data_IF_054059199623
#
_entry.id   IF_054059199623
#
_cell.length_a   1.000
_cell.length_b   1.000
_cell.length_c   1.000
_cell.angle_alpha   90.00
_cell.angle_beta   90.00
_cell.angle_gamma   90.00
#
_symmetry.space_group_name_H-M   'P 1'
#
loop_
_entity.id
_entity.type
_entity.pdbx_description
1 polymer ?
#
# COMPACT_ATOMS: atom_id res chain seq x y z
N UNK A 1 1.16 2.45 -23.00
CA UNK A 1 1.98 3.58 -23.00
C UNK A 1 3.55 3.56 -22.98
N UNK A 2 4.00 4.35 -23.65
CA UNK A 2 5.77 4.32 -23.52
C UNK A 2 5.97 4.95 -21.80
N UNK A 3 5.66 5.92 -21.07
CA UNK A 3 5.88 5.80 -20.11
C UNK A 3 5.29 4.75 -18.72
N UNK A 4 4.78 3.45 -19.42
CA UNK A 4 3.94 3.00 -18.28
C UNK A 4 5.12 1.85 -17.73
N UNK A 5 5.86 1.08 -18.40
CA UNK A 5 7.08 0.25 -18.03
C UNK A 5 7.90 1.04 -17.32
N UNK A 6 8.47 2.31 -17.27
CA UNK A 6 9.44 2.92 -16.62
C UNK A 6 8.80 3.21 -15.28
N UNK A 7 7.13 3.87 -15.33
CA UNK A 7 6.67 3.98 -14.17
C UNK A 7 6.22 2.52 -13.22
N UNK A 8 5.93 1.97 -14.10
CA UNK A 8 5.88 0.50 -12.98
C UNK A 8 7.34 -0.08 -12.48
N UNK A 9 8.61 -0.20 -13.18
CA UNK A 9 9.65 -0.01 -12.48
C UNK A 9 10.12 0.42 -11.60
N UNK A 10 9.64 2.17 -11.08
CA UNK A 10 10.31 3.01 -10.24
C UNK A 10 9.81 2.30 -9.23
N UNK A 11 7.82 2.33 -9.40
CA UNK A 11 7.13 1.58 -8.26
C UNK A 11 7.70 0.60 -7.76
N UNK A 12 8.16 -0.82 -8.90
CA UNK A 12 8.77 -2.14 -8.11
C UNK A 12 9.98 -1.57 -7.25
N UNK A 13 10.41 -0.71 -7.42
CA UNK A 13 11.67 -0.36 -7.08
C UNK A 13 11.39 0.00 -5.35
N UNK A 14 10.17 0.94 -5.30
CA UNK A 14 9.73 1.44 -3.95
C UNK A 14 9.54 0.21 -3.10
N UNK A 15 8.87 -0.58 -3.76
CA UNK A 15 8.38 -1.77 -2.99
C UNK A 15 9.40 -2.83 -2.11
N UNK A 16 9.85 -2.91 -2.99
CA UNK A 16 11.00 -4.09 -2.89
C UNK A 16 12.35 -3.49 -1.92
N UNK A 17 12.65 -1.69 -2.06
CA UNK A 17 12.96 -1.34 -0.56
C UNK A 17 12.85 -1.55 0.78
N UNK A 18 11.18 -0.72 0.46
CA UNK A 18 10.41 -1.13 1.43
C UNK A 18 10.39 -2.60 2.77
N UNK A 19 10.42 -3.55 1.27
CA UNK A 19 10.26 -4.96 1.76
C UNK A 19 11.76 -5.20 2.83
N UNK A 20 12.57 -4.91 1.76
CA UNK A 20 13.76 -5.48 2.32
C UNK A 20 14.24 -4.56 3.45
N UNK A 21 13.61 -3.51 3.77
CA UNK A 21 13.57 -2.31 5.27
C UNK A 21 12.97 -3.26 6.48
N UNK A 22 11.71 -4.34 5.64
CA UNK A 22 11.39 -4.94 6.92
C UNK A 22 9.84 -3.94 7.68
N UNK A 23 9.22 -3.06 5.87
CA UNK A 23 8.11 -2.30 6.09
C UNK A 23 6.94 -2.95 6.67
N UNK A 24 6.05 -2.66 6.95
CA UNK A 24 4.49 -3.48 7.23
C UNK A 24 3.03 -2.39 7.03
N UNK A 25 3.84 -1.44 5.77
CA UNK A 25 2.72 -0.44 5.14
C UNK A 25 3.32 1.06 4.82
N UNK A 26 2.92 0.94 3.75
CA UNK A 26 3.39 2.42 3.07
C UNK A 26 2.02 3.33 3.79
N UNK A 27 2.94 5.08 3.68
CA UNK A 27 1.82 5.79 4.25
C UNK A 27 2.27 6.56 3.18
N UNK A 28 0.82 7.32 2.45
CA UNK A 28 0.82 8.29 1.61
C UNK A 28 -0.17 9.50 1.94
N UNK A 29 0.06 10.64 1.11
CA UNK A 29 -0.37 12.17 1.50
C UNK A 29 -1.07 12.52 0.02
N UNK A 30 -0.88 11.57 -1.07
CA UNK A 30 -1.25 12.21 -1.96
C UNK A 30 -2.13 11.21 -2.87
N UNK A 31 -2.68 11.96 -3.15
CA UNK A 31 -4.72 10.34 -3.94
C UNK A 31 -3.58 9.59 -4.93
N UNK A 32 -2.75 10.61 -6.27
CA UNK A 32 -2.11 9.94 -7.03
C UNK A 32 -1.24 9.01 -6.74
N UNK A 33 -0.28 8.80 -5.54
CA UNK A 33 0.85 8.37 -4.92
C UNK A 33 -0.54 6.71 -4.59
N UNK A 34 -1.59 7.06 -3.38
CA UNK A 34 -1.79 6.11 -3.43
C UNK A 34 -2.90 5.28 -4.37
N UNK A 35 -3.55 5.73 -5.35
CA UNK A 35 -3.76 4.80 -6.57
C UNK A 35 -2.52 4.14 -7.38
N UNK A 36 -1.45 4.79 -7.56
CA UNK A 36 -0.70 3.99 -8.48
C UNK A 36 -0.14 3.25 -7.50
N UNK A 37 0.37 3.31 -6.14
CA UNK A 37 0.60 1.99 -4.96
C UNK A 37 -0.36 0.93 -5.40
N UNK A 38 -1.28 1.58 -5.13
CA UNK A 38 -2.08 0.28 -4.30
C UNK A 38 -3.08 -0.48 -5.58
N UNK A 39 -3.36 0.28 -7.02
CA UNK A 39 -3.54 -0.51 -7.66
C UNK A 39 -2.67 -1.53 -8.57
N UNK A 40 -1.79 -1.13 -9.02
CA UNK A 40 -0.42 -1.26 -9.52
C UNK A 40 0.48 -2.07 -8.98
N UNK A 41 0.65 -3.03 -7.59
CA UNK A 41 1.19 -3.90 -7.05
C UNK A 41 1.35 -4.70 -8.10
N UNK A 42 0.34 -5.60 -8.94
CA UNK A 42 0.33 -6.85 -9.32
C UNK A 42 1.10 -5.88 -10.43
N UNK A 43 1.02 -5.52 -11.46
CA UNK A 43 1.56 -4.85 -12.41
C UNK A 43 2.84 -4.73 -12.36
N UNK A 44 3.46 -3.94 -11.27
CA UNK A 44 4.91 -3.58 -10.67
C UNK A 44 5.63 -4.95 -10.46
N UNK A 45 4.94 -6.38 -10.02
CA UNK A 45 5.05 -7.31 -9.54
C UNK A 45 5.75 -8.36 -10.37
N UNK A 46 4.48 -8.39 -11.59
CA UNK A 46 5.18 -9.31 -12.73
C UNK A 46 6.47 -8.53 -13.39
N UNK A 47 6.44 -6.96 -13.47
CA UNK A 47 7.53 -6.72 -14.99
C UNK A 47 8.76 -6.58 -13.60
N UNK A 48 9.23 -6.60 -12.74
CA UNK A 48 10.41 -7.08 -11.73
C UNK A 48 10.88 -8.78 -11.31
N UNK A 49 9.44 -9.24 -11.81
CA UNK A 49 9.37 -10.78 -11.19
C UNK A 49 9.24 -11.10 -9.98
N UNK A 50 8.82 -10.07 -9.36
CA UNK A 50 8.50 -10.04 -7.71
C UNK A 50 7.00 -10.07 -7.56
N UNK A 51 6.58 -10.50 -6.02
CA UNK A 51 5.14 -9.83 -5.81
C UNK A 51 5.27 -9.16 -4.35
N UNK A 52 4.45 -8.32 -4.67
CA UNK A 52 4.12 -7.07 -3.61
C UNK A 52 2.81 -7.14 -3.13
N UNK A 53 3.04 -7.59 -1.51
CA UNK A 53 1.47 -7.34 -1.02
C UNK A 53 1.53 -6.24 0.47
N UNK A 54 1.92 -5.23 0.40
CA UNK A 54 2.65 -4.13 1.22
C UNK A 54 1.15 -3.29 1.18
N UNK A 55 0.65 -3.38 2.56
CA UNK A 55 -0.53 -2.18 2.71
C UNK A 55 -0.19 -0.97 1.91
N UNK A 56 -1.21 -0.33 1.80
CA UNK A 56 -0.60 1.30 1.29
C UNK A 56 -1.64 1.66 2.24
N UNK A 57 -1.66 3.11 3.10
CA UNK A 57 -2.46 4.06 3.71
C UNK A 57 -2.75 5.16 3.21
N UNK A 58 -3.59 5.98 3.02
CA UNK A 58 -3.90 7.07 3.14
C UNK A 58 -3.22 8.05 4.75
N UNK A 59 -2.43 9.03 4.88
CA UNK A 59 -2.27 9.31 6.79
C UNK A 59 -3.42 9.56 7.24
N UNK A 60 -4.40 10.03 6.60
CA UNK A 60 -5.73 10.11 7.77
C UNK A 60 -6.01 9.34 8.12
N UNK A 61 -6.28 7.95 6.83
CA UNK A 61 -6.73 6.90 7.60
C UNK A 61 -5.78 6.23 8.77
N UNK A 62 -4.29 6.27 8.58
CA UNK A 62 -3.37 6.02 10.07
C UNK A 62 -3.76 6.96 11.15
N UNK A 63 -3.84 7.90 10.88
CA UNK A 63 -4.12 9.25 11.99
C UNK A 63 -6.08 8.67 12.64
N UNK A 64 -6.95 8.53 12.18
CA UNK A 64 -7.91 7.82 12.32
C UNK A 64 -7.91 6.15 12.95
N UNK A 65 -6.86 5.76 12.44
CA UNK A 65 -6.79 3.77 13.25
C UNK A 65 -6.25 4.54 14.49
N UNK A 66 -4.83 5.25 14.50
CA UNK A 66 -4.61 5.73 15.96
C UNK A 66 -5.38 6.06 16.75
N UNK A 67 -6.18 7.04 16.08
CA UNK A 67 -7.38 7.72 17.19
C UNK A 67 -8.60 6.80 17.56
N UNK A 68 -8.62 5.61 16.94
CA UNK A 68 -9.50 4.84 17.43
C UNK A 68 -10.51 4.92 17.14
N UNK A 69 -10.54 4.90 15.59
CA UNK A 69 -11.88 4.71 14.60
C UNK A 69 -11.74 3.43 14.10
N UNK A 70 -13.00 2.85 13.84
CA UNK A 70 -13.61 1.21 13.10
C UNK A 70 -13.02 1.15 11.43
N UNK A 71 -12.18 0.71 11.28
CA UNK A 71 -11.28 0.19 10.16
C UNK A 71 -12.36 -0.10 9.29
N UNK A 72 -13.84 -0.66 9.60
CA UNK A 72 -14.62 -0.84 8.40
C UNK A 72 -15.44 0.43 8.20
N UNK A 73 -15.80 1.53 9.00
CA UNK A 73 -16.62 2.63 8.72
C UNK A 73 -15.06 3.55 8.22
N UNK A 74 -13.94 3.69 8.15
CA UNK A 74 -12.91 4.10 7.33
C UNK A 74 -12.34 3.78 5.64
N UNK A 75 -13.48 2.45 5.73
CA UNK A 75 -13.63 1.71 4.31
C UNK A 75 -12.67 1.33 3.94
N UNK A 76 -11.53 0.78 4.68
CA UNK A 76 -9.99 -0.02 4.38
C UNK A 76 -10.59 -1.31 4.02
N UNK A 77 -11.85 -2.06 3.46
CA UNK A 77 -12.03 -2.62 2.60
C UNK A 77 -12.04 -2.97 1.23
N UNK A 78 -11.67 -1.38 0.28
CA UNK A 78 -11.83 -1.11 -0.76
C UNK A 78 -10.44 -1.03 -0.84
N UNK A 79 -9.27 -0.90 -0.19
CA UNK A 79 -8.01 -1.16 -0.33
C UNK A 79 -8.09 -2.15 -1.31
N UNK A 80 -6.97 -2.18 -2.19
CA UNK A 80 -6.87 -3.60 -3.23
C UNK A 80 -5.38 -4.30 -2.64
N UNK A 81 -4.29 -4.05 -1.87
CA UNK A 81 -4.09 -4.47 -0.89
C UNK A 81 -4.44 -5.45 0.37
N UNK A 82 -4.39 -6.45 1.08
CA UNK A 82 -5.35 -6.41 1.88
C UNK A 82 -4.73 -6.31 3.09
N UNK A 83 -4.91 -5.42 4.26
CA UNK A 83 -4.94 -4.65 5.55
C UNK A 83 -4.99 -5.84 6.44
N UNK A 84 -5.82 -6.62 6.59
CA UNK A 84 -5.85 -7.58 7.73
C UNK A 84 -4.88 -8.08 8.87
N UNK A 85 -3.31 -8.72 7.95
CA UNK A 85 -2.52 -8.70 8.52
C UNK A 85 -1.66 -7.24 9.66
N UNK A 86 -2.05 -6.46 8.73
CA UNK A 86 -1.52 -4.99 9.39
C UNK A 86 -2.20 -4.51 10.57
N UNK A 87 -3.53 -4.85 10.44
CA UNK A 87 -4.48 -4.23 11.96
C UNK A 87 -4.42 -5.07 12.78
N UNK A 88 -4.04 -6.78 12.91
CA UNK A 88 -3.84 -7.59 13.87
C UNK A 88 -2.98 -7.49 14.58
N UNK A 89 -2.00 -7.03 13.74
CA UNK A 89 -0.26 -7.11 14.13
C UNK A 89 -0.14 -5.83 15.22
N UNK A 90 -0.97 -4.69 14.64
CA UNK A 90 -1.03 -3.43 15.70
C UNK A 90 -2.31 -3.09 16.35
N UNK A 91 -3.05 -4.17 16.78
CA UNK A 91 -4.66 -4.13 17.47
C UNK A 91 -5.40 -3.00 17.07
N UNK A 92 -5.53 -2.67 15.66
CA UNK A 92 -6.94 -2.05 14.98
C UNK A 92 -7.40 -2.81 14.90
N UNK A 93 -8.58 -2.27 15.50
CA UNK A 93 -10.48 -4.13 15.64
C UNK A 93 -10.67 -2.94 14.76
#
# INVERSE_FOLDING_TARGET
NAEEAPSMQLLANKFSSAVKAGADVFVVICPACFQQMDTNQKKAGTQSNNEFKIPILYLTELYALAFGFNPDELGLKFHRARLSGFLEKFGFK
#
